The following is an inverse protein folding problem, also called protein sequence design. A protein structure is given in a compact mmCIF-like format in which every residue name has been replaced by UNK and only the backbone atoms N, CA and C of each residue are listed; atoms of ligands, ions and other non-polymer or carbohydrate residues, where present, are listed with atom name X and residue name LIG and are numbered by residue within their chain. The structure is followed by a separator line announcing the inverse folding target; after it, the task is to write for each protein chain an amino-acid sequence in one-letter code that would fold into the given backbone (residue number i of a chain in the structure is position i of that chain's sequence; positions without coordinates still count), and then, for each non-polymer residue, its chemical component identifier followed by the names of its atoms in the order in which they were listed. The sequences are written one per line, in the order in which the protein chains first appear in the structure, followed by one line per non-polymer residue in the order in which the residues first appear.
data_IF_686888706278
#
_entry.id   IF_686888706278
#
_cell.length_a   1.000
_cell.length_b   1.000
_cell.length_c   1.000
_cell.angle_alpha   90.00
_cell.angle_beta   90.00
_cell.angle_gamma   90.00
#
_symmetry.space_group_name_H-M   'P 1'
#
loop_
_entity.id
_entity.type
_entity.pdbx_description
1 polymer ?
#
# COMPACT_ATOMS: atom_id res chain seq x y z
N UNK A 1 -19.77 5.47 -11.44
CA UNK A 1 -19.05 4.34 -10.66
C UNK A 1 -18.39 5.04 -9.32
N UNK A 2 -18.66 5.16 -8.14
CA UNK A 2 -18.04 5.14 -6.93
C UNK A 2 -16.25 4.32 -7.25
N UNK A 3 -15.55 4.99 -7.09
CA UNK A 3 -13.80 4.48 -6.84
C UNK A 3 -13.48 2.87 -6.26
N UNK A 4 -13.37 2.34 -6.19
CA UNK A 4 -12.57 0.55 -5.62
C UNK A 4 -11.10 0.72 -5.61
N UNK A 5 -10.97 0.26 -3.99
CA UNK A 5 -9.96 0.53 -3.32
C UNK A 5 -9.48 -1.20 -3.87
N UNK A 6 -7.88 -1.40 -3.83
CA UNK A 6 -7.32 -2.59 -4.61
C UNK A 6 -7.48 -3.36 -3.45
N UNK A 7 -8.01 -3.29 -1.89
CA UNK A 7 -8.08 -4.30 -1.01
C UNK A 7 -9.41 -4.89 -1.30
N UNK A 8 -10.65 -4.24 -2.22
CA UNK A 8 -11.71 -4.44 -2.77
C UNK A 8 -11.47 -5.33 -4.06
N UNK A 9 -10.56 -5.26 -4.81
CA UNK A 9 -10.51 -5.95 -6.29
C UNK A 9 -9.89 -6.79 -5.30
N UNK A 10 -8.92 -7.32 -4.60
CA UNK A 10 -8.56 -8.36 -4.01
C UNK A 10 -9.67 -9.50 -3.23
N UNK A 11 -10.82 -8.62 -2.67
CA UNK A 11 -11.59 -9.72 -2.23
C UNK A 11 -12.62 -9.95 -3.16
N UNK A 12 -12.64 -9.36 -4.01
CA UNK A 12 -13.36 -9.64 -5.21
C UNK A 12 -13.28 -10.94 -5.58
N UNK A 13 -11.92 -11.10 -5.90
CA UNK A 13 -11.33 -12.33 -6.83
C UNK A 13 -10.87 -13.50 -5.99
N UNK A 14 -11.14 -13.15 -4.66
CA UNK A 14 -11.86 -14.40 -3.14
C UNK A 14 -13.39 -14.88 -3.69
N UNK A 15 -14.06 -13.99 -3.75
CA UNK A 15 -15.25 -14.75 -4.06
C UNK A 15 -15.52 -15.18 -5.32
N UNK A 16 -16.64 -16.48 -4.86
CA UNK A 16 -17.19 -17.46 -6.08
C UNK A 16 -18.01 -16.55 -7.21
N UNK A 17 -17.76 -17.27 -7.99
CA UNK A 17 -18.27 -16.37 -9.18
C UNK A 17 -19.51 -16.08 -8.91
N UNK A 18 -20.71 -17.04 -8.48
CA UNK A 18 -22.07 -16.59 -7.99
C UNK A 18 -21.94 -15.12 -6.90
N UNK A 19 -21.20 -14.75 -5.96
CA UNK A 19 -20.96 -13.98 -5.18
C UNK A 19 -20.05 -12.89 -5.22
N UNK A 20 -19.83 -12.85 -6.69
CA UNK A 20 -19.05 -11.46 -7.10
C UNK A 20 -19.58 -10.61 -7.75
N UNK A 21 -20.74 -11.00 -8.49
CA UNK A 21 -22.04 -9.70 -8.87
C UNK A 21 -22.45 -9.02 -7.76
N UNK A 22 -22.88 -9.83 -6.41
CA UNK A 22 -23.36 -9.46 -5.27
C UNK A 22 -22.69 -8.45 -4.35
N UNK A 23 -21.77 -9.17 -4.26
CA UNK A 23 -20.51 -8.21 -3.48
C UNK A 23 -20.01 -7.01 -4.66
N UNK A 24 -19.98 -6.89 -5.91
CA UNK A 24 -20.08 -5.53 -6.54
C UNK A 24 -21.26 -4.55 -6.22
N UNK A 25 -22.71 -5.31 -5.83
CA UNK A 25 -23.72 -4.24 -5.95
C UNK A 25 -23.98 -3.42 -4.55
N UNK A 26 -22.91 -4.57 -3.48
CA UNK A 26 -22.94 -4.25 -2.01
C UNK A 26 -21.90 -2.72 -2.10
N UNK A 27 -20.61 -2.63 -2.65
CA UNK A 27 -19.74 -2.14 -2.98
C UNK A 27 -20.10 -0.36 -3.29
N UNK A 28 -21.07 -0.70 -4.42
CA UNK A 28 -22.02 0.32 -5.14
C UNK A 28 -22.92 1.45 -4.88
N UNK A 29 -23.22 0.47 -3.47
CA UNK A 29 -24.61 0.78 -2.65
C UNK A 29 -24.28 1.68 -1.37
N UNK A 30 -22.94 2.12 -1.48
CA UNK A 30 -22.57 3.06 0.20
C UNK A 30 -22.86 2.52 1.10
N UNK A 31 -23.21 1.26 1.27
CA UNK A 31 -22.96 0.54 2.87
C UNK A 31 -21.80 0.79 3.72
N UNK A 32 -21.51 1.93 4.45
CA UNK A 32 -20.04 1.97 5.21
C UNK A 32 -19.97 0.30 5.13
N UNK A 33 -19.37 -0.20 4.64
CA UNK A 33 -18.94 -1.15 5.40
C UNK A 33 -18.03 -0.94 6.53
N UNK A 34 -18.35 -0.56 7.32
CA UNK A 34 -17.07 -0.76 8.69
C UNK A 34 -15.90 -1.47 8.87
N UNK A 35 -15.00 -0.92 8.03
CA UNK A 35 -13.59 -1.65 7.80
C UNK A 35 -13.77 -2.66 9.23
N UNK A 36 -13.86 -4.25 8.79
CA UNK A 36 -13.48 -4.79 9.77
C UNK A 36 -12.14 -4.52 10.52
N UNK A 37 -12.15 -4.00 11.45
CA UNK A 37 -10.61 -3.19 11.72
C UNK A 37 -10.35 -1.64 11.61
N UNK A 38 -11.05 -0.81 11.63
CA UNK A 38 -11.58 0.53 11.59
C UNK A 38 -10.18 0.72 10.54
N UNK A 39 -10.33 2.31 9.89
CA UNK A 39 -9.59 2.53 8.64
C UNK A 39 -8.34 3.47 9.05
N UNK A 40 -8.27 3.41 10.93
CA UNK A 40 -6.94 3.86 11.78
C UNK A 40 -6.36 2.78 12.09
N UNK A 41 -6.95 1.06 12.00
CA UNK A 41 -6.44 0.29 12.82
C UNK A 41 -4.58 0.19 12.62
N UNK A 42 -3.87 0.42 11.77
CA UNK A 42 -2.13 0.40 11.10
C UNK A 42 -1.71 1.75 11.58
N UNK A 43 -2.56 2.62 11.27
CA UNK A 43 -2.26 3.98 11.26
C UNK A 43 -0.82 4.72 11.88
N UNK A 44 -0.96 3.91 13.20
CA UNK A 44 0.42 4.39 13.86
C UNK A 44 1.27 3.76 13.78
N UNK A 45 2.16 2.49 13.03
CA UNK A 45 2.76 1.86 12.73
C UNK A 45 3.31 2.15 11.61
N UNK A 46 2.02 2.40 10.63
CA UNK A 46 2.59 2.76 8.83
C UNK A 46 3.21 4.59 9.24
N UNK A 47 2.32 4.91 10.31
CA UNK A 47 2.78 6.62 9.85
C UNK A 47 4.07 6.92 10.53
N UNK A 48 4.75 6.32 11.81
CA UNK A 48 6.07 6.01 12.01
C UNK A 48 7.22 5.80 11.14
N UNK A 49 6.97 4.81 10.33
CA UNK A 49 7.46 4.09 9.17
C UNK A 49 7.69 4.87 8.14
N UNK A 50 6.93 5.45 7.78
CA UNK A 50 6.41 7.02 6.81
C UNK A 50 7.75 7.97 7.28
N UNK A 51 7.60 8.55 8.92
CA UNK A 51 8.80 9.62 9.13
C UNK A 51 9.86 9.21 9.23
N UNK A 52 10.35 7.66 9.29
CA UNK A 52 11.71 7.25 9.47
C UNK A 52 12.35 7.23 8.01
N UNK A 53 11.58 6.87 7.29
CA UNK A 53 11.84 7.22 5.67
C UNK A 53 12.16 8.99 4.94
N UNK A 54 11.15 9.57 5.61
CA UNK A 54 11.20 11.26 5.85
C UNK A 54 12.37 11.66 6.53
N UNK A 55 12.57 10.84 7.53
CA UNK A 55 13.97 11.54 8.55
C UNK A 55 15.11 10.77 7.88
N UNK A 56 15.32 10.14 7.52
CA UNK A 56 16.33 9.18 7.18
C UNK A 56 16.99 8.61 8.62
N UNK A 57 15.99 8.04 9.28
CA UNK A 57 16.08 7.61 10.68
C UNK A 57 15.50 7.44 11.37
N UNK A 58 15.56 5.96 12.36
CA UNK A 58 14.79 5.09 12.76
C UNK A 58 14.33 5.52 14.01
N UNK A 59 15.21 6.74 14.84
CA UNK A 59 14.25 7.26 15.92
C UNK A 59 12.32 7.64 15.52
N UNK A 60 11.81 8.02 14.89
CA UNK A 60 10.50 8.23 14.76
C UNK A 60 9.56 6.43 15.15
N UNK A 61 10.43 5.72 14.68
CA UNK A 61 9.42 4.10 14.90
C UNK A 61 9.72 4.25 16.43
N UNK A 62 11.43 4.25 17.17
CA UNK A 62 11.37 4.22 18.56
C UNK A 62 10.64 4.69 19.75
N UNK A 63 10.78 6.18 18.98
CA UNK A 63 9.48 7.25 20.06
C UNK A 63 8.04 6.98 19.72
N UNK A 64 7.39 6.00 18.49
CA UNK A 64 6.11 5.64 18.46
C UNK A 64 6.17 4.23 19.63
N UNK A 65 7.11 3.40 19.60
CA UNK A 65 6.96 2.05 20.53
C UNK A 65 7.01 2.57 21.95
N UNK A 66 7.36 3.28 21.98
CA UNK A 66 7.89 4.10 24.06
C UNK A 66 5.82 4.63 23.93
N UNK A 67 5.72 5.65 22.88
CA UNK A 67 4.00 6.21 23.56
C UNK A 67 3.32 4.95 23.48
N UNK A 68 3.37 4.19 22.39
CA UNK A 68 2.60 3.03 22.59
C UNK A 68 2.38 2.01 23.60
N UNK A 69 3.77 1.86 24.45
CA UNK A 69 3.53 1.35 25.54
C UNK A 69 3.26 2.22 26.67
N UNK A 70 3.44 3.41 26.79
CA UNK A 70 3.16 4.18 27.77
C UNK A 70 1.22 4.39 27.89
N UNK A 71 1.09 3.93 26.35
CA UNK A 71 -0.65 3.94 26.56
C UNK A 71 -0.98 2.65 26.78
N UNK A 72 -0.18 1.71 26.87
CA UNK A 72 -0.92 0.24 27.38
C UNK A 72 -0.94 -0.18 29.03
N UNK A 73 -2.37 0.69 29.12
CA UNK A 73 -3.14 0.40 30.40
C UNK A 73 -3.81 -0.54 30.75
N UNK A 74 -3.67 -1.09 31.84
CA UNK A 74 -4.83 -2.67 32.03
C UNK A 74 -6.66 -2.38 31.89
N UNK A 75 -6.54 -0.98 32.26
CA UNK A 75 -8.16 -0.40 31.82
C UNK A 75 -8.51 -0.18 30.37
N UNK A 76 -7.94 -0.49 29.50
CA UNK A 76 -8.15 -0.59 28.07
C UNK A 76 -9.07 -1.75 27.42
N UNK A 77 -9.61 -1.82 26.41
CA UNK A 77 -10.84 -2.66 26.36
C UNK A 77 -9.62 -3.84 25.52
N UNK A 78 -9.89 -4.96 25.63
CA UNK A 78 -9.58 -5.95 24.57
C UNK A 78 -8.96 -5.58 23.23
N UNK A 79 -9.82 -5.34 22.39
CA UNK A 79 -9.27 -4.75 21.26
C UNK A 79 -8.78 -3.70 20.97
N UNK A 80 -8.72 -2.80 21.74
CA UNK A 80 -7.60 -1.68 22.04
C UNK A 80 -6.45 -1.96 21.96
N UNK A 81 -5.73 -3.09 23.48
CA UNK A 81 -4.97 -3.84 23.46
C UNK A 81 -4.11 -4.72 22.32
N UNK A 82 -4.91 -5.55 21.48
CA UNK A 82 -5.05 -6.15 20.63
C UNK A 82 -4.62 -5.47 19.30
N UNK A 83 -5.11 -4.04 19.19
CA UNK A 83 -4.16 -3.09 18.41
C UNK A 83 -3.25 -2.56 18.15
N UNK A 84 -3.05 -1.99 19.70
CA UNK A 84 -1.70 -1.51 20.34
C UNK A 84 -0.51 -2.62 20.20
N UNK A 85 -0.95 -4.07 20.36
CA UNK A 85 0.72 -4.78 20.25
C UNK A 85 0.36 -5.62 18.84
N UNK A 86 -0.34 -5.38 17.46
CA UNK A 86 -0.20 -5.34 16.36
C UNK A 86 0.53 -4.64 15.71
N UNK A 87 0.37 -2.74 16.64
CA UNK A 87 1.04 -1.69 15.93
C UNK A 87 2.66 -2.53 16.33
N UNK A 88 2.75 -2.87 17.87
CA UNK A 88 3.82 -2.74 18.46
C UNK A 88 4.64 -3.88 17.61
N UNK A 89 4.23 -5.20 17.47
CA UNK A 89 5.06 -6.29 16.47
C UNK A 89 5.34 -5.50 15.28
N UNK A 90 4.32 -5.00 14.62
CA UNK A 90 5.00 -4.27 13.07
C UNK A 90 6.51 -3.39 13.87
N UNK A 91 6.18 -2.18 14.58
CA UNK A 91 7.33 -1.71 15.02
C UNK A 91 8.41 -2.25 15.46
N UNK A 92 8.92 -3.12 16.33
CA UNK A 92 9.74 -3.69 16.53
C UNK A 92 10.42 -4.46 15.56
N UNK A 93 9.86 -5.06 14.40
CA UNK A 93 10.18 -5.68 13.39
C UNK A 93 10.84 -4.58 12.50
N UNK A 94 10.64 -3.00 12.27
CA UNK A 94 11.37 -2.22 11.69
C UNK A 94 12.37 -1.22 12.60
N UNK A 95 12.38 -1.18 13.87
CA UNK A 95 13.09 -0.40 14.48
C UNK A 95 14.37 -0.28 14.66
N UNK A 96 15.29 -1.79 14.18
CA UNK A 96 16.60 -1.05 13.81
C UNK A 96 16.68 -1.67 12.08
N UNK A 97 15.31 -1.30 11.18
CA UNK A 97 15.37 -2.04 9.70
C UNK A 97 16.20 -0.59 8.76
N UNK A 98 17.17 -1.27 7.99
CA UNK A 98 17.73 -0.52 7.00
C UNK A 98 17.19 0.17 6.07
N UNK A 99 16.43 1.20 6.00
CA UNK A 99 15.41 1.77 4.99
C UNK A 99 15.99 1.84 3.72
N UNK A 100 17.49 1.94 3.79
CA UNK A 100 18.29 2.35 2.41
C UNK A 100 18.21 1.54 1.50
N UNK A 101 17.85 0.35 1.75
CA UNK A 101 17.92 -1.26 0.98
C UNK A 101 16.40 -0.54 0.15
N UNK A 102 15.31 -0.09 0.55
CA UNK A 102 14.41 0.15 0.01
C UNK A 102 14.50 1.39 -1.37
N UNK A 103 15.64 2.35 -0.99
CA UNK A 103 15.78 3.82 -1.72
C UNK A 103 16.46 3.80 -2.42
N UNK A 104 16.92 4.64 -3.62
CA UNK A 104 17.92 4.97 -4.17
C UNK A 104 18.84 5.88 -3.23
N UNK A 105 20.03 5.99 -3.60
CA UNK A 105 21.23 7.16 -3.12
C UNK A 105 20.58 8.01 -3.70
N UNK A 106 20.71 9.73 -2.53
CA UNK A 106 20.46 10.75 -3.10
C UNK A 106 18.99 10.87 -3.29
N UNK A 107 17.65 9.97 -2.65
CA UNK A 107 16.29 10.55 -3.04
C UNK A 107 15.73 12.04 -2.34
N UNK A 108 14.96 12.17 -3.15
CA UNK A 108 14.14 13.45 -2.76
C UNK A 108 12.84 12.98 -2.60
N UNK A 109 12.31 13.33 -1.56
CA UNK A 109 10.41 13.09 -1.44
C UNK A 109 9.74 13.89 -1.92
N UNK A 110 8.66 13.17 -2.56
CA UNK A 110 8.17 14.53 -3.28
C UNK A 110 6.54 14.83 -2.05
N UNK A 111 6.15 15.77 -2.09
CA UNK A 111 5.36 16.09 -1.05
C UNK A 111 4.24 15.83 -1.82
N UNK A 112 2.90 15.18 -1.95
CA UNK A 112 1.96 14.94 -2.31
C UNK A 112 0.88 15.72 -2.55
N UNK A 113 1.10 16.94 -3.12
CA UNK A 113 0.83 18.03 -3.51
C UNK A 113 -0.21 17.51 -4.89
N UNK A 114 -1.64 17.84 -4.88
CA UNK A 114 -2.48 17.76 -6.14
C UNK A 114 -2.42 16.44 -6.94
N UNK A 115 -1.81 15.08 -6.70
CA UNK A 115 -1.85 14.05 -7.72
C UNK A 115 -3.46 13.78 -6.91
N UNK A 116 -3.89 13.37 -8.26
CA UNK A 116 -5.06 12.47 -8.24
C UNK A 116 -4.61 10.92 -7.72
N UNK A 117 -5.12 10.44 -6.02
CA UNK A 117 -5.20 9.50 -5.95
C UNK A 117 -6.36 8.48 -6.38
N UNK A 118 -7.54 8.77 -7.36
CA UNK A 118 -8.43 8.15 -8.27
C UNK A 118 -7.49 7.76 -9.44
N UNK A 119 -7.36 6.93 -9.85
CA UNK A 119 -6.53 6.54 -11.56
C UNK A 119 -8.25 5.48 -12.51
N UNK A 120 -8.18 6.05 -13.77
CA UNK A 120 -8.95 5.42 -14.58
C UNK A 120 -7.97 4.10 -15.13
N UNK A 121 -8.20 3.28 -14.72
CA UNK A 121 -8.03 1.83 -15.01
C UNK A 121 -8.44 0.80 -15.91
N UNK A 122 -9.11 0.64 -17.11
CA UNK A 122 -10.12 0.12 -18.11
C UNK A 122 -11.14 0.44 -17.46
N UNK A 123 -11.51 1.67 -17.69
CA UNK A 123 -12.50 2.60 -17.26
C UNK A 123 -13.04 2.67 -15.81
N UNK A 124 -12.70 1.47 -15.02
CA UNK A 124 -12.75 1.71 -13.71
C UNK A 124 -11.77 3.13 -12.48
N UNK A 125 -12.50 3.65 -11.96
CA UNK A 125 -11.91 4.51 -10.82
C UNK A 125 -11.54 3.57 -9.53
N UNK A 126 -10.16 3.46 -9.96
CA UNK A 126 -9.34 2.57 -8.38
C UNK A 126 -8.52 3.69 -8.15
N UNK A 127 -8.98 3.52 -5.77
CA UNK A 127 -8.07 4.46 -5.74
C UNK A 127 -6.41 3.61 -4.81
N UNK A 128 -5.70 4.34 -5.41
CA UNK A 128 -4.21 4.10 -5.01
C UNK A 128 -3.58 5.66 -4.46
N UNK A 129 -3.20 5.20 -2.80
CA UNK A 129 -2.12 6.27 -2.10
C UNK A 129 -1.55 5.37 -1.51
N UNK A 130 -0.30 5.56 -2.32
CA UNK A 130 1.10 4.98 -2.05
C UNK A 130 1.81 5.96 -0.76
N UNK A 131 2.51 5.60 0.35
CA UNK A 131 2.83 5.89 1.07
C UNK A 131 3.82 7.05 1.30
N UNK A 132 5.12 6.36 0.59
CA UNK A 132 5.66 7.69 0.02
C UNK A 132 6.11 7.69 -1.52
N UNK A 133 6.50 9.08 -2.29
CA UNK A 133 6.48 8.56 -3.32
C UNK A 133 8.34 9.47 -3.78
N UNK A 134 9.23 9.81 -4.36
CA UNK A 134 10.33 10.47 -3.94
C UNK A 134 10.96 10.11 -5.62
N UNK A 135 11.34 11.33 -5.95
CA UNK A 135 12.53 11.26 -6.90
C UNK A 135 14.21 10.61 -7.23
N UNK A 136 14.76 10.38 -7.47
CA UNK A 136 16.11 10.41 -7.50
C UNK A 136 16.70 10.64 -9.07
N UNK A 137 18.23 10.81 -9.45
CA UNK A 137 18.66 11.17 -10.45
C UNK A 137 19.53 9.74 -10.74
N UNK A 138 19.82 9.24 -11.95
CA UNK A 138 20.71 8.65 -12.21
C UNK A 138 21.33 7.86 -13.76
N UNK A 139 22.62 8.61 -13.84
CA UNK A 139 22.87 9.18 -15.14
C UNK A 139 22.68 9.89 -15.72
N UNK A 140 22.43 11.24 -15.34
CA UNK A 140 21.95 12.47 -15.93
C UNK A 140 20.20 12.05 -16.31
N UNK A 141 19.47 11.02 -15.75
CA UNK A 141 17.82 10.96 -16.08
C UNK A 141 17.58 10.85 -14.79
N UNK A 142 16.26 11.81 -15.05
CA UNK A 142 15.42 11.78 -13.22
C UNK A 142 14.23 11.25 -13.53
N UNK A 143 13.90 10.00 -12.20
CA UNK A 143 13.32 9.00 -12.14
C UNK A 143 12.43 8.76 -10.91
N UNK A 144 11.04 8.47 -10.87
CA UNK A 144 10.24 8.30 -9.71
C UNK A 144 10.04 6.82 -9.04
N UNK A 145 10.02 7.16 -7.66
CA UNK A 145 9.64 5.52 -7.45
C UNK A 145 9.14 5.79 -6.49
N UNK A 146 8.12 4.81 -5.78
CA UNK A 146 7.21 4.92 -4.67
C UNK A 146 7.42 4.02 -3.47
N UNK A 147 7.19 4.08 -2.50
CA UNK A 147 6.92 2.69 -1.51
C UNK A 147 5.65 3.07 -0.80
N UNK A 148 4.34 1.50 -0.95
CA UNK A 148 3.31 1.46 -0.46
C UNK A 148 3.35 0.72 0.80
N UNK A 149 2.86 0.72 2.11
CA UNK A 149 3.18 0.12 2.83
C UNK A 149 1.88 -0.52 3.48
N UNK A 150 1.73 -1.90 2.90
CA UNK A 150 0.10 -2.61 3.08
C UNK A 150 -0.11 -3.12 4.12
N UNK A 151 -0.77 -3.20 4.76
CA UNK A 151 -1.28 -4.12 6.07
C UNK A 151 -2.62 -4.88 6.25
N UNK A 152 -2.66 -6.15 6.47
CA UNK A 152 -3.67 -7.44 6.43
C UNK A 152 -3.85 -8.15 7.95
N UNK A 153 -4.41 -8.61 8.31
CA UNK A 153 -4.42 -9.15 9.52
C UNK A 153 -3.41 -10.50 9.75
N UNK A 154 -3.75 -11.54 8.55
CA UNK A 154 -2.64 -12.28 8.09
C UNK A 154 -1.28 -12.25 6.74
N UNK A 155 -1.20 -11.04 6.47
CA UNK A 155 -0.16 -10.53 5.85
C UNK A 155 -1.41 -10.93 3.99
N UNK A 156 -0.18 -10.50 3.16
CA UNK A 156 -0.85 -11.03 1.94
C UNK A 156 -0.08 -11.99 1.02
N UNK A 157 -0.87 -12.47 0.26
CA UNK A 157 0.32 -13.23 -0.91
C UNK A 157 0.98 -12.85 -1.45
N UNK A 158 1.84 -13.47 -2.55
CA UNK A 158 2.69 -12.47 -3.13
C UNK A 158 1.93 -12.45 -4.85
N UNK A 159 0.83 -12.79 -5.16
CA UNK A 159 0.04 -12.62 -6.17
C UNK A 159 -1.15 -11.55 -5.82
N UNK A 160 -1.67 -10.94 -4.21
CA UNK A 160 -2.08 -10.28 -4.30
C UNK A 160 -1.22 -8.63 -3.89
N UNK A 161 -0.13 -8.95 -3.72
CA UNK A 161 1.23 -8.10 -3.99
C UNK A 161 1.41 -7.50 -5.25
N UNK A 162 1.36 -8.46 -5.97
CA UNK A 162 1.16 -7.78 -7.46
C UNK A 162 0.67 -7.12 -7.77
N UNK A 163 -0.94 -6.96 -7.37
CA UNK A 163 -1.94 -6.30 -8.04
C UNK A 163 -1.72 -4.75 -7.55
N UNK A 164 -1.10 -4.82 -6.14
CA UNK A 164 -0.79 -3.08 -5.74
C UNK A 164 0.54 -3.13 -6.20
N UNK A 165 1.44 -3.71 -6.69
CA UNK A 165 2.45 -3.37 -7.45
C UNK A 165 2.57 -2.36 -9.16
N UNK A 166 1.49 -3.67 -9.76
CA UNK A 166 0.96 -3.44 -11.18
C UNK A 166 -0.04 -1.89 -10.83
N UNK A 167 -0.83 -1.95 -9.54
CA UNK A 167 -1.53 -0.29 -9.52
C UNK A 167 -0.79 0.87 -9.38
N UNK A 168 0.09 0.45 -8.24
CA UNK A 168 1.09 1.57 -8.23
C UNK A 168 2.62 2.22 -9.41
N UNK A 169 2.46 1.39 -10.09
CA UNK A 169 3.41 1.43 -11.78
C UNK A 169 2.09 2.16 -12.39
N UNK A 170 1.27 1.83 -12.53
CA UNK A 170 0.08 2.84 -13.20
C UNK A 170 -0.08 3.73 -12.59
N UNK A 171 -0.19 4.19 -11.41
CA UNK A 171 -0.42 5.37 -10.71
C UNK A 171 0.85 5.98 -11.19
N UNK A 172 1.96 5.61 -10.67
CA UNK A 172 2.93 7.02 -11.24
C UNK A 172 3.21 7.22 -12.77
N UNK A 173 2.97 6.15 -13.72
CA UNK A 173 2.70 6.54 -15.22
C UNK A 173 2.24 7.37 -15.35
N UNK A 174 0.75 7.50 -14.76
CA UNK A 174 -0.20 8.40 -14.74
C UNK A 174 -0.15 10.09 -14.08
N UNK A 175 0.87 9.87 -13.25
CA UNK A 175 1.04 11.47 -12.77
C UNK A 175 2.17 11.63 -12.91
N UNK A 176 3.29 11.34 -13.20
CA UNK A 176 4.83 11.57 -13.23
C UNK A 176 5.20 11.72 -14.67
N UNK A 177 4.97 10.46 -15.49
CA UNK A 177 5.57 10.21 -17.05
C UNK A 177 6.17 11.60 -17.91
N UNK A 178 5.15 12.90 -17.88
CA UNK A 178 5.75 13.85 -18.43
C UNK A 178 7.49 14.88 -18.14
N UNK A 179 7.80 14.15 -16.60
CA UNK A 179 8.76 14.64 -15.67
C UNK A 179 10.20 13.91 -15.83
N UNK A 180 9.50 12.70 -15.39
CA UNK A 180 10.17 11.50 -14.65
C UNK A 180 10.34 10.38 -15.51
N UNK A 181 11.52 9.60 -15.38
CA UNK A 181 11.08 8.17 -15.80
C UNK A 181 10.74 7.03 -14.53
N UNK A 182 10.13 6.35 -15.07
CA UNK A 182 9.17 5.43 -13.85
C UNK A 182 10.33 4.01 -13.84
N UNK A 183 10.71 4.12 -12.60
CA UNK A 183 11.14 2.62 -12.43
C UNK A 183 10.69 1.79 -12.13
N UNK A 184 10.77 0.61 -12.48
CA UNK A 184 9.72 -0.67 -12.30
C UNK A 184 10.53 -1.11 -10.95
N UNK A 185 11.75 -1.47 -10.17
CA UNK A 185 12.04 -1.53 -9.35
C UNK A 185 11.89 -0.84 -8.07
N UNK A 186 11.80 0.75 -8.43
CA UNK A 186 11.82 0.81 -7.50
C UNK A 186 9.85 1.78 -7.16
N UNK A 187 9.16 0.55 -7.80
CA UNK A 187 7.93 0.52 -7.51
C UNK A 187 7.59 -0.78 -6.35
N UNK A 188 7.97 -0.43 -5.29
CA UNK A 188 7.49 -1.01 -4.17
C UNK A 188 6.47 -0.94 -3.06
N UNK A 189 5.99 -2.22 -3.06
CA UNK A 189 5.16 -2.85 -2.09
C UNK A 189 5.77 -3.73 -1.01
N UNK A 190 5.44 -3.64 0.03
CA UNK A 190 5.84 -3.88 1.51
C UNK A 190 4.41 -4.32 1.92
N UNK A 191 4.29 -5.28 2.51
CA UNK A 191 3.49 -6.14 3.69
C UNK A 191 4.00 -5.99 5.08
N UNK A 192 3.50 -5.14 5.86
CA UNK A 192 4.51 -4.78 7.01
C UNK A 192 4.25 -5.73 8.41
N UNK A 193 3.18 -6.81 7.43
CA UNK A 193 3.15 -7.63 8.68
C UNK A 193 3.52 -9.15 7.94
N UNK A 194 2.75 -9.49 7.16
CA UNK A 194 3.47 -10.81 6.15
C UNK A 194 5.09 -10.44 6.34
N UNK A 195 5.96 -9.34 6.40
CA UNK A 195 7.29 -9.30 5.82
C UNK A 195 8.04 -9.73 4.56
N UNK A 196 6.75 -9.08 3.48
CA UNK A 196 7.13 -9.60 2.17
C UNK A 196 7.25 -8.37 1.10
N UNK A 197 7.99 -8.12 0.50
CA UNK A 197 7.84 -7.40 -0.52
C UNK A 197 8.12 -7.83 -1.96
N UNK A 198 7.32 -6.86 -2.76
CA UNK A 198 6.94 -6.89 -4.00
C UNK A 198 7.40 -5.69 -5.19
N UNK A 199 8.39 -5.49 -6.02
CA UNK A 199 8.27 -4.58 -6.97
C UNK A 199 7.74 -5.08 -7.89
N UNK A 200 7.60 -3.82 -9.36
CA UNK A 200 6.91 -4.18 -10.52
C UNK A 200 7.54 -4.59 -11.48
N UNK A 201 8.91 -4.64 -11.24
CA UNK A 201 10.18 -5.58 -12.06
C UNK A 201 9.77 -6.81 -12.06
N UNK A 202 9.54 -7.55 -10.51
CA UNK A 202 9.09 -8.82 -10.60
C UNK A 202 7.58 -9.54 -11.74
N UNK A 203 7.20 -8.60 -11.93
CA UNK A 203 5.64 -8.70 -12.78
C UNK A 203 6.23 -8.43 -14.33
N UNK A 204 7.71 -8.03 -14.75
CA UNK A 204 7.83 -7.78 -15.77
C UNK A 204 9.02 -8.57 -16.13
N UNK A 205 9.12 -9.29 -15.46
CA UNK A 205 10.42 -10.43 -14.86
C UNK A 205 9.20 -11.92 -15.26
N UNK A 206 8.16 -11.87 -15.52
CA UNK A 206 6.99 -12.64 -14.75
C UNK A 206 7.16 -13.71 -14.05
N UNK A 207 7.79 -13.16 -12.86
CA UNK A 207 7.84 -14.19 -11.50
C UNK A 207 6.56 -14.23 -10.84
N UNK A 208 5.80 -12.65 -11.15
CA UNK A 208 4.67 -12.51 -10.13
C UNK A 208 3.60 -12.11 -11.80
N UNK A 209 2.30 -12.64 -11.91
CA UNK A 209 1.20 -12.84 -12.42
C UNK A 209 0.76 -11.37 -12.65
N UNK A 210 0.56 -10.89 -13.63
CA UNK A 210 0.17 -9.74 -13.73
C UNK A 210 -1.34 -9.61 -14.23
N UNK A 211 -2.66 -9.47 -12.98
CA UNK A 211 -3.83 -9.94 -12.75
C UNK A 211 -4.49 -8.60 -12.33
N UNK A 212 -4.07 -7.35 -12.30
CA UNK A 212 -5.04 -6.79 -11.65
C UNK A 212 -6.30 -6.35 -13.13
N UNK A 213 -5.71 -5.92 -14.46
CA UNK A 213 -6.03 -5.43 -15.62
C UNK A 213 -7.37 -6.50 -16.11
N UNK A 214 -6.48 -7.91 -15.88
CA UNK A 214 -8.08 -8.92 -15.88
C UNK A 214 -9.14 -8.94 -14.92
N UNK A 215 -8.71 -8.73 -14.04
CA UNK A 215 -9.57 -8.53 -12.91
C UNK A 215 -10.52 -7.62 -12.93
N UNK A 216 -10.37 -6.36 -13.51
CA UNK A 216 -10.93 -5.12 -13.82
C UNK A 216 -11.78 -5.26 -15.17
N UNK A 217 -11.05 -6.19 -16.26
CA UNK A 217 -12.20 -6.39 -16.75
C UNK A 217 -13.36 -7.44 -16.71
N UNK A 218 -12.89 -8.04 -15.91
CA UNK A 218 -14.01 -9.33 -15.40
C UNK A 218 -15.22 -8.59 -14.68
N UNK A 219 -14.94 -7.55 -13.38
CA UNK A 219 -15.58 -6.67 -12.52
C UNK A 219 -16.21 -5.62 -13.77
N UNK A 220 -15.61 -5.24 -15.08
CA UNK A 220 -16.46 -4.50 -15.53
C UNK A 220 -17.71 -5.22 -16.71
N UNK A 221 -17.59 -6.94 -16.82
CA UNK A 221 -18.68 -7.74 -17.37
C UNK A 221 -19.70 -7.59 -16.72
N UNK A 222 -19.49 -8.08 -15.49
CA UNK A 222 -20.33 -8.45 -13.86
C UNK A 222 -20.80 -7.39 -14.10
N UNK A 223 -21.04 -5.84 -13.94
CA UNK A 223 -21.53 -4.47 -13.90
C UNK A 223 -22.60 -4.48 -14.84
#
# INVERSE_FOLDING_TARGET
MKKISINNIIKFRLKSDKSQKGFLNSISKDIEIKAEGGGNYWVRSISAMNNAIRTNSNEPIKDKITELLDLFVPSLTKQTKDMYQRNLNILHNYEDFDFSKWLPKNYTIISKTNKKSIIYIETIPVQITPSQIYSFEKEGKKYVGAIWFVAKLDGYNITELGIFAEALFIYLSNNFDQNFTINPENCLIVDVIGEQEVNYKELIDEKISAILKPTLELIKKLR
#
